data_IF_980279276861
#
_entry.id   IF_980279276861
#
_cell.length_a   1.000
_cell.length_b   1.000
_cell.length_c   1.000
_cell.angle_alpha   90.00
_cell.angle_beta   90.00
_cell.angle_gamma   90.00
#
_symmetry.space_group_name_H-M   'P 1'
#
loop_
_entity.id
_entity.type
_entity.pdbx_description
1 polymer ?
#
# COMPACT_ATOMS: atom_id res chain seq x y z
N UNK A 1 23.10 83.22 40.54
CA UNK A 1 23.28 82.85 39.56
C UNK A 1 23.74 81.41 39.49
N UNK A 2 23.07 81.13 38.26
CA UNK A 2 23.61 79.41 38.23
C UNK A 2 22.45 78.17 38.32
N UNK A 3 21.48 77.98 37.91
CA UNK A 3 20.19 77.11 37.65
C UNK A 3 20.80 75.73 37.54
N UNK A 4 20.73 74.64 38.24
CA UNK A 4 21.02 73.11 38.25
C UNK A 4 20.07 72.56 37.92
N UNK A 5 19.87 72.11 36.78
CA UNK A 5 18.52 71.33 36.48
C UNK A 5 18.72 69.99 36.25
N UNK A 6 17.69 69.28 37.26
CA UNK A 6 17.99 68.00 37.65
C UNK A 6 17.35 67.10 36.60
N UNK A 7 17.97 66.75 35.65
CA UNK A 7 17.64 65.30 34.83
C UNK A 7 16.72 63.94 35.72
N UNK A 8 16.04 63.82 35.56
CA UNK A 8 15.49 62.22 36.04
C UNK A 8 15.08 61.82 34.77
N UNK A 9 16.19 60.49 35.02
CA UNK A 9 15.67 59.26 33.74
C UNK A 9 14.69 58.57 34.15
N UNK A 10 14.30 58.36 33.22
CA UNK A 10 13.01 56.86 33.54
C UNK A 10 13.44 56.14 32.66
N UNK A 11 13.81 54.88 32.91
CA UNK A 11 14.40 54.14 32.78
C UNK A 11 13.29 53.00 31.87
N UNK A 12 13.05 53.05 30.76
CA UNK A 12 11.92 52.30 30.19
C UNK A 12 12.40 50.74 29.74
N UNK A 13 11.88 49.95 30.71
CA UNK A 13 12.08 48.65 30.46
C UNK A 13 11.11 48.51 29.72
N UNK A 14 11.79 47.85 28.01
CA UNK A 14 11.28 46.89 27.11
C UNK A 14 11.21 45.58 27.63
N UNK A 15 10.04 45.52 27.94
CA UNK A 15 9.82 43.87 28.00
C UNK A 15 9.49 43.08 26.64
N UNK A 16 10.55 42.62 25.89
CA UNK A 16 10.30 42.15 24.99
C UNK A 16 9.85 40.76 25.33
N UNK A 17 8.41 41.05 24.36
CA UNK A 17 7.50 39.38 24.41
C UNK A 17 8.10 38.43 23.43
N UNK A 18 8.71 37.71 23.82
CA UNK A 18 9.16 36.89 23.16
C UNK A 18 8.08 36.02 22.12
N UNK A 19 7.71 36.28 21.14
CA UNK A 19 6.81 35.52 19.96
C UNK A 19 6.80 34.21 20.08
N UNK A 20 6.44 33.26 21.01
CA UNK A 20 6.83 31.64 20.90
C UNK A 20 6.62 31.60 19.39
N UNK A 21 7.42 31.31 18.14
CA UNK A 21 7.32 30.96 17.09
C UNK A 21 6.28 29.79 17.09
N UNK A 22 5.33 29.51 16.18
CA UNK A 22 4.56 28.49 15.85
C UNK A 22 5.61 27.64 15.27
N UNK A 23 4.96 26.31 15.74
CA UNK A 23 6.08 25.46 14.63
C UNK A 23 5.47 25.58 13.24
N UNK A 24 6.65 25.74 12.44
CA UNK A 24 6.39 25.58 10.86
C UNK A 24 6.00 24.97 10.78
N UNK A 25 4.46 24.79 10.33
CA UNK A 25 4.03 23.71 9.09
C UNK A 25 5.00 23.39 8.26
N UNK A 26 5.19 22.14 8.45
CA UNK A 26 6.68 21.24 7.14
C UNK A 26 5.83 21.81 6.18
N UNK A 27 6.18 22.57 5.02
CA UNK A 27 5.69 22.49 3.48
C UNK A 27 5.47 21.14 3.21
N UNK A 28 4.21 20.54 3.12
CA UNK A 28 4.24 18.80 3.01
C UNK A 28 4.29 18.77 1.32
N UNK A 29 4.64 17.77 0.93
CA UNK A 29 5.32 17.69 -0.90
C UNK A 29 3.71 18.24 -1.47
N UNK A 30 3.87 18.71 -2.62
CA UNK A 30 2.82 19.12 -3.37
C UNK A 30 1.69 17.60 -3.31
N UNK A 31 2.20 16.68 -3.50
CA UNK A 31 1.34 15.22 -3.44
C UNK A 31 0.51 15.25 -2.61
N UNK A 32 1.32 15.53 -1.21
CA UNK A 32 0.25 15.21 -0.11
C UNK A 32 -0.60 16.42 0.11
N UNK A 33 -0.79 17.45 -0.29
CA UNK A 33 -2.19 18.38 -0.16
C UNK A 33 -3.45 17.94 -1.07
N UNK A 34 -3.32 17.19 -1.81
CA UNK A 34 -4.41 16.37 -2.70
C UNK A 34 -5.19 15.87 -2.01
N UNK A 35 -4.68 15.32 -0.38
CA UNK A 35 -5.48 14.11 0.55
C UNK A 35 -5.86 14.87 1.17
N UNK A 36 -5.04 16.23 1.88
CA UNK A 36 -5.63 16.69 2.68
C UNK A 36 -7.20 17.02 3.38
N UNK A 37 -7.50 17.46 1.99
CA UNK A 37 -9.08 18.00 1.86
C UNK A 37 -9.96 16.44 2.68
N UNK A 38 -9.36 15.33 2.29
CA UNK A 38 -10.21 13.95 2.61
C UNK A 38 -9.84 13.86 3.52
N UNK A 39 -8.94 14.23 4.74
CA UNK A 39 -8.99 13.77 6.20
C UNK A 39 -8.85 15.32 6.75
N UNK A 40 -9.81 16.52 6.27
CA UNK A 40 -10.04 17.71 6.93
C UNK A 40 -10.23 17.72 8.15
N UNK A 41 -10.09 18.11 9.72
CA UNK A 41 -10.76 18.14 10.59
C UNK A 41 -12.57 18.25 10.58
N UNK A 42 -13.44 17.74 11.51
CA UNK A 42 -14.86 18.17 11.07
C UNK A 42 -15.65 17.92 9.38
N UNK A 43 -14.78 17.63 8.57
CA UNK A 43 -14.91 16.61 7.33
C UNK A 43 -15.39 15.12 7.73
N UNK A 44 -16.44 14.88 7.31
CA UNK A 44 -16.88 13.27 7.48
C UNK A 44 -15.43 12.89 6.55
N UNK A 45 -14.91 11.91 6.22
CA UNK A 45 -13.70 11.56 5.55
C UNK A 45 -14.27 10.66 4.53
N UNK A 46 -14.46 11.24 3.36
CA UNK A 46 -15.12 10.30 1.73
C UNK A 46 -14.50 8.97 1.91
N UNK A 47 -13.38 8.54 2.67
CA UNK A 47 -13.21 7.35 2.63
C UNK A 47 -13.72 6.07 3.75
N UNK A 48 -14.01 4.93 3.13
CA UNK A 48 -14.44 3.79 4.19
C UNK A 48 -13.62 3.77 5.18
N UNK A 49 -14.36 3.37 6.58
CA UNK A 49 -14.04 2.90 7.43
C UNK A 49 -13.55 1.82 7.99
N UNK A 50 -14.43 1.27 7.23
CA UNK A 50 -14.07 -0.13 7.14
C UNK A 50 -12.98 -1.40 6.38
N UNK A 51 -12.13 -1.65 6.94
CA UNK A 51 -11.07 -2.90 6.46
C UNK A 51 -12.09 -3.26 4.93
N UNK A 52 -10.52 -3.15 4.09
CA UNK A 52 -11.06 -4.45 2.95
C UNK A 52 -11.45 -5.27 2.96
N UNK A 53 -12.18 -5.88 1.73
CA UNK A 53 -13.17 -6.89 2.16
C UNK A 53 -12.51 -8.33 1.41
N UNK A 54 -11.86 -7.74 0.67
CA UNK A 54 -10.65 -8.75 0.02
C UNK A 54 -9.45 -9.23 0.86
N UNK A 55 -9.08 -7.91 1.20
CA UNK A 55 -7.77 -8.27 2.56
C UNK A 55 -8.67 -9.16 3.22
N UNK A 56 -9.29 -8.72 4.12
CA UNK A 56 -10.28 -9.80 5.45
C UNK A 56 -10.37 -10.83 4.44
N UNK A 57 -10.69 -11.46 3.64
CA UNK A 57 -10.89 -12.57 3.03
C UNK A 57 -9.38 -13.38 2.64
N UNK A 58 -8.78 -13.12 2.24
CA UNK A 58 -7.59 -13.17 2.27
C UNK A 58 -6.45 -13.98 3.56
N UNK A 59 -7.05 -13.03 4.78
CA UNK A 59 -6.38 -13.36 5.81
C UNK A 59 -7.06 -14.05 6.86
N UNK A 60 -7.95 -13.87 6.76
CA UNK A 60 -9.29 -14.78 7.66
C UNK A 60 -8.38 -16.05 8.31
N UNK A 61 -7.90 -17.07 7.18
CA UNK A 61 -7.48 -18.64 7.82
C UNK A 61 -5.45 -18.20 8.01
N UNK A 62 -5.15 -17.10 8.04
CA UNK A 62 -3.94 -17.25 8.28
C UNK A 62 -3.13 -16.96 9.43
N UNK A 63 -1.84 -17.55 9.90
CA UNK A 63 -1.17 -17.18 10.78
C UNK A 63 -0.52 -15.65 11.10
N UNK A 64 -0.89 -14.51 11.52
CA UNK A 64 -0.71 -13.75 12.12
C UNK A 64 0.59 -13.56 11.88
N UNK A 65 1.37 -12.64 11.57
CA UNK A 65 3.24 -12.22 11.20
C UNK A 65 3.20 -10.87 11.07
N UNK A 66 4.42 -10.48 10.43
CA UNK A 66 4.27 -9.00 10.39
C UNK A 66 4.19 -8.05 8.92
N UNK A 67 3.00 -7.35 8.87
CA UNK A 67 2.57 -6.76 7.85
C UNK A 67 2.50 -5.29 7.81
N UNK A 68 2.65 -4.84 6.33
CA UNK A 68 3.17 -4.14 5.92
C UNK A 68 1.95 -3.75 4.81
N UNK A 69 1.34 -1.93 5.37
CA UNK A 69 0.09 -1.48 4.89
C UNK A 69 0.76 -0.43 3.84
N UNK A 70 0.81 -0.23 2.74
CA UNK A 70 1.37 0.53 2.07
C UNK A 70 0.06 1.53 1.56
N UNK A 71 0.58 3.19 2.03
CA UNK A 71 -0.09 4.44 1.75
C UNK A 71 -1.66 3.66 2.47
N UNK A 72 -1.05 3.75 4.04
CA UNK A 72 -2.40 3.03 4.76
C UNK A 72 -3.33 3.90 5.31
N UNK A 73 -3.33 5.76 5.02
CA UNK A 73 -4.11 6.59 4.80
C UNK A 73 -4.87 6.41 6.58
N UNK A 74 -5.99 6.53 6.87
CA UNK A 74 -6.28 6.43 8.50
C UNK A 74 -6.57 5.33 9.16
N UNK A 75 -5.83 3.87 8.29
CA UNK A 75 -5.17 2.88 8.97
C UNK A 75 -6.57 1.74 9.09
N UNK A 76 -7.34 1.80 8.45
CA UNK A 76 -8.74 0.90 7.91
C UNK A 76 -8.32 -0.44 8.19
N UNK A 77 -6.95 -0.92 7.04
CA UNK A 77 -6.88 -1.90 6.94
C UNK A 77 -6.17 -2.06 8.34
N UNK A 78 -4.67 -1.35 8.21
CA UNK A 78 -3.88 -1.53 9.51
C UNK A 78 -4.17 -1.91 10.85
N UNK A 79 -5.56 -0.90 10.83
CA UNK A 79 -6.08 -1.42 12.48
C UNK A 79 -6.89 -2.78 12.41
N UNK A 80 -7.48 -2.93 11.48
CA UNK A 80 -7.90 -4.88 11.45
C UNK A 80 -7.37 -5.50 11.36
N UNK A 81 -5.89 -5.10 11.11
CA UNK A 81 -4.83 -6.61 11.29
C UNK A 81 -4.04 -6.04 12.33
N UNK A 82 -4.31 -5.65 13.13
CA UNK A 82 -3.28 -5.10 14.22
C UNK A 82 -4.04 -5.40 15.64
N UNK A 83 -5.40 -5.65 15.19
CA UNK A 83 -6.96 -6.16 16.19
C UNK A 83 -6.66 -7.72 16.28
N UNK A 84 -6.48 -8.37 14.77
CA UNK A 84 -6.46 -9.26 14.07
C UNK A 84 -4.99 -10.56 15.07
N UNK A 85 -4.07 -9.33 15.88
CA UNK A 85 -2.58 -10.05 16.44
C UNK A 85 -1.64 -10.04 15.09
N UNK A 86 -1.63 -8.90 14.12
CA UNK A 86 -0.76 -8.89 13.25
C UNK A 86 -0.32 -7.63 14.03
N UNK A 87 1.59 -8.21 13.66
CA UNK A 87 2.21 -6.96 14.11
C UNK A 87 2.43 -5.77 12.64
N UNK A 88 2.03 -4.74 12.74
CA UNK A 88 1.50 -3.83 11.94
C UNK A 88 2.39 -2.62 11.77
N UNK A 89 3.22 -2.45 10.52
CA UNK A 89 4.17 -1.20 10.07
C UNK A 89 2.91 -0.80 8.79
N UNK A 90 2.58 0.64 8.90
CA UNK A 90 2.02 1.42 8.35
C UNK A 90 2.59 2.74 7.50
N UNK A 91 2.39 2.73 6.72
CA UNK A 91 3.17 4.46 6.01
C UNK A 91 2.05 5.08 4.82
N UNK A 92 1.77 6.50 5.56
CA UNK A 92 1.44 7.09 4.49
C UNK A 92 2.11 8.72 4.20
N UNK A 93 1.93 9.65 3.35
CA UNK A 93 2.72 10.55 3.12
C UNK A 93 1.50 11.83 4.04
N UNK A 94 0.35 11.52 3.88
CA UNK A 94 -0.94 12.12 4.82
C UNK A 94 -0.55 12.10 5.96
N UNK A 95 0.00 13.01 6.65
CA UNK A 95 0.46 13.37 8.06
C UNK A 95 -1.36 13.30 8.64
N UNK A 96 -1.69 13.87 8.61
CA UNK A 96 -3.59 13.91 9.11
C UNK A 96 -4.04 12.80 9.38
N UNK A 97 -3.81 11.58 8.01
CA UNK A 97 -4.48 10.18 7.85
C UNK A 97 -3.65 9.63 9.05
N UNK A 98 -2.25 9.26 9.27
CA UNK A 98 -1.51 8.87 9.73
C UNK A 98 -1.71 9.31 11.54
N UNK A 99 -2.02 10.71 11.86
CA UNK A 99 -2.24 11.02 13.47
C UNK A 99 -4.04 10.44 13.39
N UNK A 100 -4.75 10.13 12.66
CA UNK A 100 -6.05 9.60 12.84
C UNK A 100 -5.91 8.30 13.07
N UNK A 101 -4.55 7.21 12.42
CA UNK A 101 -4.80 5.97 12.91
C UNK A 101 -3.96 5.42 14.20
N UNK A 102 -3.21 6.98 14.48
CA UNK A 102 -2.42 6.45 16.08
C UNK A 102 -3.48 6.64 17.10
N UNK A 103 -4.61 7.96 17.31
CA UNK A 103 -5.41 7.90 17.78
C UNK A 103 -6.62 7.09 17.83
N UNK A 104 -6.83 6.27 16.41
CA UNK A 104 -7.98 5.16 16.60
C UNK A 104 -7.15 3.87 17.11
N UNK A 105 -5.84 3.66 16.87
CA UNK A 105 -4.86 2.39 17.67
C UNK A 105 -5.05 2.51 18.88
N UNK A 106 -4.63 4.09 19.59
CA UNK A 106 -4.61 3.78 20.99
C UNK A 106 -6.01 3.85 21.90
N UNK A 107 -6.85 4.16 20.40
CA UNK A 107 -8.50 3.81 20.98
C UNK A 107 -8.98 2.55 21.17
N UNK A 108 -8.48 2.14 20.36
CA UNK A 108 -8.53 0.27 20.44
C UNK A 108 -7.73 -0.57 20.79
N UNK A 109 -6.68 0.09 22.13
CA UNK A 109 -5.74 -0.70 22.64
C UNK A 109 -5.13 -1.35 22.18
N UNK A 110 -4.26 -1.13 20.61
CA UNK A 110 -3.91 -1.91 19.53
C UNK A 110 -2.49 -1.25 19.34
N UNK A 111 -1.20 -2.48 19.03
CA UNK A 111 -0.13 -1.49 18.45
C UNK A 111 0.09 -1.49 17.34
N UNK A 112 0.40 -0.32 16.80
CA UNK A 112 0.32 0.01 15.14
C UNK A 112 1.26 0.84 15.13
N UNK A 113 2.88 0.32 14.62
CA UNK A 113 3.70 1.47 14.24
C UNK A 113 3.19 2.06 12.39
N UNK A 114 2.65 3.22 13.02
CA UNK A 114 2.01 4.12 11.90
C UNK A 114 3.33 5.26 11.46
N UNK A 115 3.51 5.57 10.36
CA UNK A 115 4.97 6.40 9.97
C UNK A 115 4.16 7.56 8.91
N UNK A 116 4.68 8.60 9.04
CA UNK A 116 4.31 9.70 7.88
C UNK A 116 6.09 9.67 7.15
N UNK A 117 5.40 8.82 5.92
CA UNK A 117 6.46 8.90 4.83
C UNK A 117 6.33 8.86 3.04
N UNK A 118 6.91 9.16 2.41
CA UNK A 118 6.28 8.67 1.24
C UNK A 118 7.04 7.95 0.88
N UNK A 119 6.43 6.89 -0.13
CA UNK A 119 6.94 5.91 -0.42
C UNK A 119 8.54 5.44 -1.28
N UNK A 120 8.82 6.84 -1.88
CA UNK A 120 10.49 7.22 -2.43
C UNK A 120 10.96 6.75 -0.73
N UNK A 121 10.85 7.70 0.22
CA UNK A 121 11.54 7.28 1.37
C UNK A 121 11.91 6.50 2.68
N UNK A 122 10.93 5.64 2.44
CA UNK A 122 10.48 4.42 3.19
C UNK A 122 11.29 3.16 2.49
N UNK A 123 12.12 2.98 3.82
CA UNK A 123 13.05 1.51 3.63
C UNK A 123 11.85 0.10 3.93
N UNK A 124 11.74 -0.57 2.78
CA UNK A 124 11.21 -1.94 2.69
C UNK A 124 11.51 -2.59 3.41
N UNK A 125 12.67 -3.01 3.32
CA UNK A 125 13.75 -4.04 3.93
C UNK A 125 13.65 -5.41 2.99
N UNK A 126 14.26 -6.13 3.57
CA UNK A 126 14.50 -7.04 2.77
C UNK A 126 14.14 -8.65 3.68
N UNK A 127 13.05 -9.65 2.56
CA UNK A 127 12.78 -10.52 3.48
C UNK A 127 12.33 -10.18 4.99
N UNK A 128 11.60 -9.45 5.49
CA UNK A 128 10.92 -8.51 6.32
C UNK A 128 9.58 -8.77 6.52
N UNK A 129 8.68 -8.99 5.70
CA UNK A 129 7.30 -8.86 5.64
C UNK A 129 6.74 -10.20 5.11
N UNK A 130 5.73 -10.39 6.20
CA UNK A 130 4.64 -11.66 5.87
C UNK A 130 3.27 -12.01 4.84
N UNK A 131 3.35 -10.11 5.05
CA UNK A 131 2.35 -9.21 4.43
C UNK A 131 2.37 -8.49 4.17
N UNK A 132 2.56 -7.99 2.80
CA UNK A 132 1.86 -6.97 1.93
C UNK A 132 0.56 -6.53 1.57
N UNK A 133 -0.02 -5.05 2.17
CA UNK A 133 -1.17 -4.50 1.93
C UNK A 133 -0.97 -2.99 0.48
N UNK A 134 -1.70 -3.80 -0.50
CA UNK A 134 -1.60 -2.44 -1.14
C UNK A 134 -3.13 -2.56 -1.81
N UNK A 135 -3.89 -1.08 -1.80
CA UNK A 135 -5.03 -0.93 -1.67
C UNK A 135 -5.60 0.30 -2.13
N UNK A 136 -6.19 0.46 -3.95
CA UNK A 136 -6.10 1.79 -4.13
C UNK A 136 -5.10 2.91 -4.59
N UNK A 137 -3.78 2.58 -4.82
CA UNK A 137 -2.88 3.38 -5.00
C UNK A 137 -1.87 2.40 -6.00
N UNK A 138 -0.86 3.89 -6.66
CA UNK A 138 -0.03 3.31 -7.46
C UNK A 138 0.91 3.11 -6.63
N UNK A 139 1.54 1.72 -7.39
CA UNK A 139 2.56 0.74 -6.63
C UNK A 139 4.04 0.17 -8.12
N UNK A 140 3.45 0.20 -9.42
CA UNK A 140 4.73 -0.08 -10.12
C UNK A 140 5.72 0.12 -9.84
N UNK A 141 6.18 1.37 -9.72
CA UNK A 141 7.45 1.69 -8.96
C UNK A 141 7.81 1.13 -7.78
N UNK A 142 7.28 0.51 -7.09
CA UNK A 142 7.77 0.18 -5.64
C UNK A 142 8.11 -1.38 -5.69
N UNK A 143 8.16 -2.13 -6.90
CA UNK A 143 7.82 -3.26 -7.20
C UNK A 143 9.26 -4.11 -6.81
N UNK A 144 10.35 -2.84 -7.31
CA UNK A 144 11.54 -3.66 -7.03
C UNK A 144 12.19 -3.71 -5.50
N UNK A 145 11.13 -2.74 -4.85
CA UNK A 145 11.70 -2.66 -3.25
C UNK A 145 10.77 -3.41 -2.91
N UNK A 146 9.52 -3.51 -3.13
CA UNK A 146 8.66 -4.17 -2.42
C UNK A 146 8.95 -5.89 -2.20
N UNK A 147 9.05 -6.17 -3.72
CA UNK A 147 9.41 -7.93 -3.72
C UNK A 147 10.58 -8.62 -2.68
N UNK A 148 11.56 -7.76 -3.00
CA UNK A 148 12.46 -8.48 -2.38
C UNK A 148 11.99 -8.10 -0.28
N UNK A 149 11.59 -6.94 -0.32
CA UNK A 149 10.93 -7.10 0.90
C UNK A 149 10.47 -8.08 1.79
N UNK A 150 9.46 -8.82 1.14
CA UNK A 150 8.81 -10.33 0.79
C UNK A 150 9.38 -10.95 1.83
N UNK A 151 8.80 -12.46 2.75
CA UNK A 151 9.70 -13.39 2.83
C UNK A 151 9.48 -14.56 2.17
N UNK A 152 9.97 -15.27 2.11
CA UNK A 152 9.44 -16.52 1.57
C UNK A 152 8.39 -16.90 2.03
N UNK A 153 7.44 -17.38 1.24
CA UNK A 153 6.40 -17.78 1.65
C UNK A 153 5.32 -16.20 2.06
N UNK A 154 5.56 -15.50 2.05
CA UNK A 154 4.89 -14.14 2.33
C UNK A 154 4.06 -13.68 1.06
N UNK A 155 2.88 -12.90 1.48
CA UNK A 155 1.73 -12.81 0.17
C UNK A 155 1.85 -11.51 0.31
N UNK A 156 1.57 -11.14 -1.32
CA UNK A 156 1.42 -9.50 -1.55
C UNK A 156 -0.74 -9.76 -1.63
N UNK A 157 -1.30 -8.63 -1.14
CA UNK A 157 -2.92 -8.67 -1.20
C UNK A 157 -3.12 -7.23 -1.96
N UNK A 158 -3.63 -7.24 -2.99
CA UNK A 158 -3.82 -6.19 -4.11
C UNK A 158 -5.58 -5.83 -4.36
N UNK A 159 -5.88 -4.89 -4.12
CA UNK A 159 -7.10 -4.20 -4.95
C UNK A 159 -6.96 -3.18 -5.52
N UNK A 160 -7.10 -3.00 -6.57
CA UNK A 160 -7.63 -1.27 -7.46
C UNK A 160 -8.02 -1.43 -8.61
N UNK A 161 -8.24 -0.25 -8.72
CA UNK A 161 -9.17 0.25 -10.09
C UNK A 161 -8.65 -0.54 -11.44
N UNK A 162 -9.66 -1.38 -12.40
CA UNK A 162 -9.08 -1.18 -13.38
C UNK A 162 -9.55 -0.55 -14.60
N UNK A 163 -8.45 0.30 -15.37
CA UNK A 163 -8.24 0.79 -16.86
C UNK A 163 -9.43 1.39 -17.27
N UNK A 164 -10.57 0.76 -17.50
CA UNK A 164 -11.49 0.67 -18.12
C UNK A 164 -12.66 1.74 -17.06
N UNK A 165 -12.15 1.90 -15.50
CA UNK A 165 -12.76 2.41 -14.42
C UNK A 165 -12.59 4.32 -15.27
N UNK A 166 -11.87 4.23 -15.83
CA UNK A 166 -11.18 5.90 -16.81
C UNK A 166 -12.36 6.32 -17.16
N UNK A 167 -13.18 5.43 -18.33
CA UNK A 167 -13.79 6.20 -19.05
C UNK A 167 -15.02 6.60 -18.93
N UNK A 168 -15.18 6.91 -17.34
CA UNK A 168 -16.38 7.38 -16.63
C UNK A 168 -15.77 8.48 -15.39
N UNK A 169 -14.86 8.12 -15.04
CA UNK A 169 -13.59 9.51 -14.34
C UNK A 169 -12.45 9.80 -14.44
N UNK A 170 -12.54 10.85 -13.91
CA UNK A 170 -10.75 11.45 -14.16
C UNK A 170 -9.74 10.48 -12.59
N UNK A 171 -9.23 9.43 -12.92
CA UNK A 171 -8.61 8.60 -12.40
C UNK A 171 -7.22 8.64 -12.94
N UNK A 172 -5.72 8.71 -12.28
CA UNK A 172 -4.99 8.85 -12.80
C UNK A 172 -4.61 7.25 -13.81
N UNK A 173 -3.80 7.58 -14.64
CA UNK A 173 -3.76 6.08 -15.49
C UNK A 173 -2.80 5.24 -14.35
N UNK A 174 -1.77 5.94 -13.99
CA UNK A 174 -0.85 5.08 -13.24
C UNK A 174 -1.32 4.59 -11.73
N UNK A 175 -2.81 5.18 -11.49
CA UNK A 175 -3.99 4.55 -10.18
C UNK A 175 -4.27 2.99 -10.63
N UNK A 176 -4.15 3.09 -11.97
CA UNK A 176 -5.58 1.81 -12.87
C UNK A 176 -4.44 1.33 -13.51
N UNK A 177 -4.81 -0.50 -13.51
CA UNK A 177 -4.41 -1.48 -14.00
C UNK A 177 -5.07 -1.61 -15.57
N UNK A 178 -4.71 -2.04 -16.13
CA UNK A 178 -4.91 -3.30 -17.18
C UNK A 178 -5.12 -4.67 -17.47
N UNK A 179 -6.05 -5.28 -18.29
CA UNK A 179 -6.38 -6.46 -18.33
C UNK A 179 -5.52 -7.16 -17.98
N UNK A 180 -5.06 -8.44 -17.22
CA UNK A 180 -3.74 -9.19 -16.61
C UNK A 180 -3.10 -8.73 -16.12
N UNK A 181 -2.46 -7.41 -15.86
CA UNK A 181 -1.19 -6.62 -16.20
C UNK A 181 -0.70 -7.24 -14.45
N UNK A 182 -1.58 -7.08 -13.51
CA UNK A 182 -0.95 -7.80 -12.13
C UNK A 182 -0.92 -9.44 -12.17
N UNK A 183 -1.19 -9.59 -13.34
CA UNK A 183 -0.42 -11.26 -13.89
C UNK A 183 0.93 -11.35 -13.95
N UNK A 184 1.18 -10.35 -14.87
CA UNK A 184 2.41 -9.78 -15.85
C UNK A 184 3.43 -9.61 -14.57
N UNK A 185 2.79 -8.17 -13.76
CA UNK A 185 3.66 -7.86 -13.12
C UNK A 185 4.15 -8.54 -11.59
N UNK A 186 3.36 -9.79 -11.08
CA UNK A 186 3.75 -10.85 -10.43
C UNK A 186 4.02 -12.38 -10.91
N UNK A 187 4.54 -12.33 -12.21
CA UNK A 187 4.53 -13.56 -12.87
C UNK A 187 5.61 -14.26 -12.01
N UNK A 188 6.36 -13.86 -11.45
CA UNK A 188 7.28 -14.78 -10.26
C UNK A 188 7.10 -15.02 -9.22
N UNK A 189 5.71 -14.62 -9.01
CA UNK A 189 5.10 -15.01 -7.56
C UNK A 189 4.13 -16.65 -7.83
N UNK A 190 3.61 -17.61 -6.59
CA UNK A 190 2.70 -17.80 -6.92
C UNK A 190 1.13 -17.48 -6.53
N UNK A 191 0.76 -17.23 -7.88
CA UNK A 191 -0.80 -16.66 -7.94
C UNK A 191 -1.93 -17.84 -7.05
N UNK A 192 -2.56 -16.88 -5.82
CA UNK A 192 -2.70 -17.67 -5.23
C UNK A 192 -4.58 -17.25 -5.22
N UNK A 193 -5.06 -16.03 -6.25
CA UNK A 193 -6.52 -15.91 -6.43
C UNK A 193 -6.37 -14.62 -7.05
N UNK A 194 -6.66 -14.64 -8.50
CA UNK A 194 -6.73 -13.31 -9.53
C UNK A 194 -8.30 -12.78 -9.20
N UNK A 195 -8.80 -11.67 -9.85
CA UNK A 195 -10.17 -11.29 -10.01
C UNK A 195 -9.96 -10.24 -10.86
N UNK A 196 -10.87 -10.53 -12.16
CA UNK A 196 -10.74 -9.01 -12.51
C UNK A 196 -12.75 -9.26 -12.63
N UNK A 197 -13.04 -7.42 -12.22
CA UNK A 197 -14.92 -8.45 -11.69
C UNK A 197 -15.02 -6.96 -11.51
N UNK A 198 -16.21 -6.81 -11.80
CA UNK A 198 -17.55 -5.85 -11.77
C UNK A 198 -18.01 -5.90 -10.06
N UNK A 199 -17.52 -4.69 -9.43
CA UNK A 199 -17.92 -4.45 -8.07
C UNK A 199 -18.20 -3.34 -7.21
N UNK A 200 -18.76 -2.88 -6.33
CA UNK A 200 -18.48 -1.62 -5.76
C UNK A 200 -17.20 -1.31 -4.69
N UNK A 201 -16.37 -0.85 -5.26
CA UNK A 201 -14.93 -0.21 -4.46
C UNK A 201 -15.83 0.28 -3.47
N UNK A 202 -14.83 -0.60 -2.59
CA UNK A 202 -14.67 -0.20 -0.72
C UNK A 202 -13.55 0.99 -0.56
N UNK A 203 -13.49 1.72 -1.21
CA UNK A 203 -12.21 2.86 -1.06
C UNK A 203 -13.10 4.02 -0.40
N UNK A 204 -14.03 4.63 -1.20
CA UNK A 204 -15.16 5.46 -0.52
C UNK A 204 -16.30 5.35 -0.04
N UNK A 205 -17.14 5.50 0.46
CA UNK A 205 -18.52 5.76 1.15
C UNK A 205 -19.60 5.47 -0.06
N UNK A 206 -20.09 6.24 -1.14
CA UNK A 206 -20.70 6.68 -1.91
C UNK A 206 -19.63 6.10 -3.76
N UNK A 207 -19.16 5.03 -3.08
CA UNK A 207 -18.63 4.65 -4.72
C UNK A 207 -19.66 4.16 -5.72
N UNK A 208 -20.08 4.28 -6.74
CA UNK A 208 -20.98 3.38 -7.70
C UNK A 208 -19.92 2.07 -8.28
N UNK A 209 -20.65 0.95 -8.74
CA UNK A 209 -20.02 -0.49 -9.58
C UNK A 209 -19.08 0.46 -10.63
N UNK A 210 -17.89 -0.30 -10.19
CA UNK A 210 -16.74 -0.04 -11.24
C UNK A 210 -16.14 -1.59 -11.53
N UNK A 211 -14.84 -1.39 -12.40
CA UNK A 211 -14.01 -2.90 -12.83
C UNK A 211 -13.10 -2.62 -11.67
N UNK A 212 -12.69 -3.67 -11.09
CA UNK A 212 -11.96 -4.12 -10.29
C UNK A 212 -11.00 -5.30 -10.10
N UNK A 213 -9.57 -5.03 -10.00
CA UNK A 213 -8.78 -5.93 -10.11
C UNK A 213 -8.05 -6.50 -8.44
N UNK A 214 -7.98 -7.47 -8.17
CA UNK A 214 -8.07 -8.15 -7.10
C UNK A 214 -6.80 -9.26 -7.58
N UNK A 215 -5.55 -9.19 -6.57
CA UNK A 215 -4.63 -10.45 -6.61
C UNK A 215 -4.32 -10.64 -4.87
N UNK A 216 -4.01 -11.92 -4.91
CA UNK A 216 -3.42 -12.28 -3.74
C UNK A 216 -2.65 -13.47 -4.18
N UNK A 217 -1.02 -12.55 -4.18
CA UNK A 217 0.25 -13.45 -4.31
C UNK A 217 0.57 -14.00 -3.82
N UNK A 218 1.49 -15.33 -3.51
CA UNK A 218 2.52 -15.78 -2.69
C UNK A 218 4.15 -15.69 -3.13
N UNK A 219 4.91 -14.85 -2.59
CA UNK A 219 6.67 -14.97 -2.84
C UNK A 219 6.56 -16.61 -2.55
N UNK A 220 8.28 -17.34 -3.49
CA UNK A 220 8.29 -18.18 -2.93
C UNK A 220 9.01 -18.76 -3.60
N UNK A 221 9.88 -20.26 -3.12
CA UNK A 221 9.88 -21.17 -4.17
C UNK A 221 8.46 -21.62 -4.69
N UNK A 222 8.41 -21.04 -6.13
CA UNK A 222 7.47 -21.49 -7.14
C UNK A 222 8.48 -22.59 -7.51
N UNK A 223 8.64 -23.59 -6.52
CA UNK A 223 8.75 -24.67 -7.63
C UNK A 223 7.98 -24.90 -8.88
N UNK A 224 8.60 -23.99 -9.80
CA UNK A 224 7.93 -23.67 -11.24
C UNK A 224 7.93 -25.36 -11.00
N UNK A 225 6.89 -26.16 -11.19
CA UNK A 225 6.77 -27.60 -11.22
C UNK A 225 7.35 -27.36 -13.10
N UNK A 226 8.91 -27.79 -13.05
CA UNK A 226 9.58 -28.15 -13.64
C UNK A 226 8.45 -29.67 -14.42
N UNK A 227 8.57 -28.98 -15.66
CA UNK A 227 7.75 -30.68 -16.41
C UNK A 227 8.59 -31.81 -16.04
N UNK A 228 8.07 -32.53 -15.32
CA UNK A 228 9.20 -33.68 -15.44
C UNK A 228 8.65 -34.40 -16.64
N UNK A 229 9.79 -34.69 -17.70
CA UNK A 229 10.47 -35.47 -18.84
C UNK A 229 11.03 -36.41 -18.44
N UNK A 230 10.72 -37.90 -18.80
CA UNK A 230 11.29 -39.08 -18.22
C UNK A 230 11.99 -38.85 -16.87
N UNK A 231 11.66 -38.45 -16.26
CA UNK A 231 12.02 -38.45 -14.74
C UNK A 231 13.08 -37.08 -14.66
N UNK A 232 12.82 -36.11 -15.56
CA UNK A 232 14.11 -35.20 -15.44
C UNK A 232 13.49 -33.66 -15.73
N UNK A 233 13.14 -33.01 -13.99
CA UNK A 233 13.08 -31.88 -14.10
C UNK A 233 13.10 -30.60 -15.42
N UNK A 234 12.44 -30.44 -15.99
CA UNK A 234 12.87 -29.24 -17.09
C UNK A 234 12.19 -28.15 -16.85
N UNK A 235 13.00 -27.14 -16.54
CA UNK A 235 12.89 -25.53 -16.36
C UNK A 235 10.98 -24.76 -17.47
N UNK A 236 10.50 -24.29 -16.95
CA UNK A 236 9.69 -23.28 -17.70
C UNK A 236 10.10 -22.88 -19.20
N UNK A 237 9.01 -23.15 -20.61
CA UNK A 237 9.78 -22.83 -21.24
C UNK A 237 10.76 -23.44 -22.28
N UNK A 238 11.41 -24.94 -22.19
CA UNK A 238 11.80 -26.00 -22.47
C UNK A 238 10.44 -26.68 -23.49
N UNK A 239 10.96 -26.66 -24.66
CA UNK A 239 10.08 -27.57 -25.47
C UNK A 239 10.62 -28.83 -26.09
N UNK A 240 9.55 -29.61 -25.99
CA UNK A 240 10.25 -30.96 -26.71
C UNK A 240 9.19 -31.68 -27.34
N UNK A 241 9.97 -32.54 -28.00
CA UNK A 241 9.27 -33.27 -29.43
C UNK A 241 8.49 -34.78 -28.64
N UNK A 242 7.48 -34.88 -28.41
CA UNK A 242 6.75 -36.03 -28.89
C UNK A 242 6.46 -36.49 -29.83
N UNK A 243 7.06 -37.41 -30.49
CA UNK A 243 6.22 -37.79 -32.07
C UNK A 243 5.80 -36.42 -32.62
N UNK A 244 4.87 -36.04 -33.21
CA UNK A 244 4.51 -35.31 -34.39
C UNK A 244 3.84 -33.98 -33.31
N UNK A 245 4.08 -34.12 -31.75
CA UNK A 245 3.44 -33.02 -31.41
C UNK A 245 5.01 -31.93 -30.36
N UNK A 246 5.21 -30.85 -30.68
CA UNK A 246 5.82 -29.96 -29.63
C UNK A 246 5.17 -29.80 -28.23
N UNK A 247 5.51 -29.92 -27.32
CA UNK A 247 5.28 -29.82 -26.18
C UNK A 247 5.93 -28.63 -25.86
N UNK A 248 5.64 -27.31 -24.93
CA UNK A 248 6.36 -26.52 -23.96
C UNK A 248 5.95 -26.27 -22.81
N UNK A 249 7.17 -26.45 -21.97
CA UNK A 249 6.52 -26.63 -20.48
C UNK A 249 6.19 -25.64 -19.62
N UNK A 250 4.88 -25.27 -19.16
CA UNK A 250 4.35 -24.52 -18.57
C UNK A 250 4.20 -24.17 -16.97
N UNK A 251 4.00 -23.07 -16.65
CA UNK A 251 3.55 -23.20 -14.90
C UNK A 251 2.79 -23.97 -14.44
N UNK A 252 1.92 -24.48 -15.49
CA UNK A 252 0.63 -25.77 -15.61
C UNK A 252 0.81 -27.20 -16.02
N UNK A 253 2.73 -27.23 -16.21
CA UNK A 253 2.62 -28.43 -16.85
C UNK A 253 2.58 -28.46 -18.39
N UNK A 254 2.79 -29.38 -19.41
CA UNK A 254 3.28 -29.07 -20.11
C UNK A 254 2.32 -29.00 -21.70
N UNK A 255 2.01 -28.00 -22.23
CA UNK A 255 0.87 -27.52 -23.09
C UNK A 255 1.65 -27.52 -24.51
N UNK A 256 0.50 -28.81 -25.22
CA UNK A 256 0.22 -28.44 -26.59
C UNK A 256 0.66 -27.10 -27.45
N UNK A 257 1.92 -26.97 -28.49
CA UNK A 257 1.87 -25.75 -28.95
C UNK A 257 1.38 -26.41 -30.67
N UNK A 258 0.09 -25.95 -30.97
CA UNK A 258 -0.11 -25.91 -32.36
C UNK A 258 1.00 -25.03 -33.75
N UNK A 259 1.57 -25.86 -34.82
CA UNK A 259 2.23 -25.11 -35.44
C UNK A 259 1.07 -23.78 -36.39
#
# INVERSE_FOLDING_TARGET
>A
MKHCLLFLLFGAVCVHAQDAAKPAVQQSEPEARDYYGAYAPGGESVFNHNPNVFLVECVRNRKPGKALDVGMGSGRNSLYLASHGWEVTGFDIADVGVAQARKKAKKLGVRLNAIVKSDADFDFGTGQWDLIVLTYQPFRDLLPKLKPSLKEGGIVVIENFHRDTMKDRLLDQDATYRNNELLELFSDFRILRYEDTVARPDWGIEFPTNRLVRLEAQKGDIQRPGCDWKGVAKPTTTKVQWGVMTLVCTNSGWVRVEK
#
